data_IF_564972571122
#
_entry.id   IF_564972571122
#
_cell.length_a   1.000
_cell.length_b   1.000
_cell.length_c   1.000
_cell.angle_alpha   90.00
_cell.angle_beta   90.00
_cell.angle_gamma   90.00
#
_symmetry.space_group_name_H-M   'P 1'
#
loop_
_entity.id
_entity.type
_entity.pdbx_description
1 polymer ?
#
# COMPACT_ATOMS: atom_id res chain seq x y z
N UNK A 1 17.51 -11.65 -2.53
CA UNK A 1 18.11 -10.38 -2.54
C UNK A 1 18.52 -10.22 -1.02
N UNK A 2 19.11 -8.96 -0.58
CA UNK A 2 19.30 -8.21 0.49
C UNK A 2 18.81 -7.12 0.19
N UNK A 3 18.14 -6.45 1.59
CA UNK A 3 17.47 -5.53 1.98
C UNK A 3 18.79 -4.32 1.81
N UNK A 4 17.63 -2.98 1.02
CA UNK A 4 18.20 -1.64 0.91
C UNK A 4 18.70 -0.79 2.40
N UNK A 5 18.08 -1.20 3.35
CA UNK A 5 18.26 -0.50 4.73
C UNK A 5 18.61 -2.25 5.55
N UNK A 6 18.72 -1.78 6.65
CA UNK A 6 18.65 -2.61 8.13
C UNK A 6 17.34 -3.48 8.30
N UNK A 7 17.62 -4.19 8.65
CA UNK A 7 16.38 -5.21 9.09
C UNK A 7 16.38 -5.91 10.34
N UNK A 8 16.62 -4.58 11.53
CA UNK A 8 16.91 -5.06 12.62
C UNK A 8 15.98 -6.11 13.54
N UNK A 9 16.95 -6.92 14.11
CA UNK A 9 16.25 -7.85 14.80
C UNK A 9 15.37 -6.90 16.46
N UNK A 10 13.53 -7.28 16.58
CA UNK A 10 12.95 -6.20 17.29
C UNK A 10 13.82 -5.97 18.71
N UNK A 11 14.17 -6.34 19.26
CA UNK A 11 15.22 -6.12 20.53
C UNK A 11 16.48 -5.06 20.14
N UNK A 12 16.97 -4.52 18.85
CA UNK A 12 18.09 -3.99 18.48
C UNK A 12 17.23 -2.84 17.25
N UNK A 13 15.93 -2.48 17.81
CA UNK A 13 15.46 -1.11 17.02
C UNK A 13 15.28 -0.33 17.86
N UNK A 14 15.08 0.96 17.46
CA UNK A 14 15.11 2.26 17.71
C UNK A 14 14.22 2.20 19.25
N UNK A 15 14.64 2.31 20.47
CA UNK A 15 13.37 2.40 21.52
C UNK A 15 12.19 3.04 21.26
N UNK A 16 12.22 4.16 20.18
CA UNK A 16 10.66 4.53 20.09
C UNK A 16 9.91 3.73 19.63
N UNK A 17 10.27 2.93 18.56
CA UNK A 17 9.45 1.46 17.46
C UNK A 17 9.41 0.42 18.67
N UNK A 18 10.33 0.21 19.75
CA UNK A 18 9.84 -0.97 20.73
C UNK A 18 8.34 -1.11 21.02
N UNK A 19 7.70 -0.58 21.62
CA UNK A 19 6.01 -0.32 21.73
C UNK A 19 5.69 -1.05 20.93
N UNK A 20 5.32 -0.24 19.34
CA UNK A 20 4.82 -0.91 18.37
C UNK A 20 5.22 -2.28 18.06
N UNK A 21 6.75 -2.63 18.08
CA UNK A 21 6.96 -3.81 17.35
C UNK A 21 6.19 -5.05 18.91
N UNK A 22 6.46 -4.89 19.65
CA UNK A 22 5.99 -5.35 20.61
C UNK A 22 4.27 -5.80 20.41
N UNK A 23 3.74 -4.52 20.12
CA UNK A 23 1.96 -4.83 20.15
C UNK A 23 1.39 -5.60 18.96
N UNK A 24 3.01 -5.63 17.42
CA UNK A 24 2.94 -6.24 16.30
C UNK A 24 2.70 -7.70 16.49
N UNK A 25 3.90 -7.76 17.44
CA UNK A 25 4.57 -9.52 17.74
C UNK A 25 3.10 -10.02 18.55
N UNK A 26 2.40 -9.34 19.24
CA UNK A 26 1.22 -9.94 19.92
C UNK A 26 0.15 -10.53 18.79
N UNK A 27 -0.08 -9.50 17.64
CA UNK A 27 -1.00 -9.60 16.70
C UNK A 27 -0.80 -10.62 16.31
N UNK A 28 0.46 -11.04 15.60
CA UNK A 28 0.74 -11.87 14.61
C UNK A 28 1.75 -13.34 14.74
N UNK A 29 2.12 -13.23 16.26
CA UNK A 29 3.05 -14.58 17.27
C UNK A 29 4.45 -14.10 16.22
N UNK A 30 4.78 -12.98 15.86
CA UNK A 30 5.84 -13.11 15.38
C UNK A 30 5.97 -11.06 14.65
N UNK A 31 7.18 -10.75 14.36
CA UNK A 31 7.33 -9.51 13.44
C UNK A 31 8.01 -9.48 12.56
N UNK A 32 6.55 -9.39 11.08
CA UNK A 32 7.11 -9.71 10.08
C UNK A 32 8.54 -8.03 9.46
N UNK A 33 9.23 -8.74 8.26
CA UNK A 33 10.27 -8.18 8.04
C UNK A 33 10.14 -7.11 7.38
N UNK A 34 8.54 -6.58 6.95
CA UNK A 34 8.27 -5.27 6.77
C UNK A 34 8.34 -4.25 7.99
N UNK A 35 7.97 -4.70 9.02
CA UNK A 35 7.53 -3.94 10.28
C UNK A 35 8.90 -3.44 11.08
N UNK A 36 9.93 -4.46 10.91
CA UNK A 36 11.13 -4.32 11.24
C UNK A 36 12.15 -3.88 10.31
N UNK A 37 12.07 -3.65 9.02
CA UNK A 37 12.29 -2.57 8.34
C UNK A 37 11.80 -1.15 8.64
N UNK A 38 10.93 -0.74 8.66
CA UNK A 38 10.20 0.47 8.94
C UNK A 38 9.84 0.66 10.39
N UNK A 39 10.74 0.08 10.96
CA UNK A 39 10.93 0.03 12.73
C UNK A 39 12.38 0.82 12.71
N UNK A 40 13.13 1.27 11.36
CA UNK A 40 14.11 1.78 11.42
C UNK A 40 13.85 4.02 11.89
N UNK A 41 12.59 4.39 11.71
CA UNK A 41 11.67 5.36 11.72
C UNK A 41 10.44 5.22 12.87
N UNK A 42 10.77 5.68 14.38
CA UNK A 42 9.43 5.42 15.29
C UNK A 42 7.87 5.88 14.82
N UNK A 43 8.56 6.82 13.70
CA UNK A 43 7.27 7.84 13.50
C UNK A 43 6.97 6.96 12.19
N UNK A 44 7.28 6.60 11.26
CA UNK A 44 7.04 6.02 10.17
C UNK A 44 6.34 4.60 10.67
N UNK A 45 6.42 3.95 11.74
CA UNK A 45 6.17 2.74 12.15
C UNK A 45 4.67 3.05 12.77
N UNK A 46 4.85 4.09 13.90
CA UNK A 46 3.53 4.42 14.67
C UNK A 46 1.95 4.77 13.57
N UNK A 47 2.65 5.74 12.94
CA UNK A 47 1.71 6.27 11.76
C UNK A 47 1.22 4.91 11.01
N UNK A 48 1.72 3.68 10.21
CA UNK A 48 1.64 2.65 9.42
C UNK A 48 0.73 1.79 10.53
N UNK A 49 1.42 1.42 11.55
CA UNK A 49 0.46 0.56 12.67
C UNK A 49 -0.60 1.56 13.47
N UNK A 50 -0.83 2.28 13.87
CA UNK A 50 -1.82 3.22 13.68
C UNK A 50 -2.91 3.14 12.89
N UNK A 51 -2.73 2.92 11.39
CA UNK A 51 -3.59 3.18 10.41
C UNK A 51 -4.45 1.55 10.18
N UNK A 52 -3.19 0.59 10.57
CA UNK A 52 -3.52 -0.72 10.41
C UNK A 52 -4.86 -1.01 11.27
N UNK A 53 -4.35 -0.25 12.69
CA UNK A 53 -5.53 -0.67 13.93
C UNK A 53 -6.67 0.56 13.23
N UNK A 54 -6.51 1.83 13.02
CA UNK A 54 -7.92 2.21 12.63
C UNK A 54 -8.48 1.53 11.56
N UNK A 55 -8.18 1.30 10.23
CA UNK A 55 -9.13 0.65 9.35
C UNK A 55 -9.33 -0.95 9.42
N UNK A 56 -8.05 -0.94 10.01
CA UNK A 56 -8.97 -2.72 10.69
C UNK A 56 -10.33 -2.61 11.70
N UNK A 57 -10.65 -1.86 12.38
CA UNK A 57 -11.48 -1.23 13.07
C UNK A 57 -12.71 -0.41 11.86
N UNK A 58 -12.18 -0.45 10.40
CA UNK A 58 -13.02 0.77 10.00
C UNK A 58 -14.61 -0.28 9.48
N UNK A 59 -15.56 0.58 8.47
CA UNK A 59 -16.74 -0.15 8.14
C UNK A 59 -16.53 -0.96 6.65
N UNK A 60 -15.12 -1.27 6.27
CA UNK A 60 -15.00 -1.76 5.51
C UNK A 60 -14.33 -3.20 5.34
N UNK A 61 -15.59 -4.93 5.42
CA UNK A 61 -15.36 -5.33 5.49
C UNK A 61 -14.13 -6.14 5.36
N UNK A 62 -13.30 -6.75 6.28
CA UNK A 62 -12.03 -7.48 6.27
C UNK A 62 -11.42 -7.82 4.82
N UNK A 63 -12.37 -9.10 4.55
CA UNK A 63 -12.43 -9.62 3.03
C UNK A 63 -12.67 -9.06 1.92
N UNK A 64 -12.99 -7.66 2.04
CA UNK A 64 -12.96 -6.87 1.00
C UNK A 64 -11.88 -6.02 0.76
N UNK A 65 -11.35 -5.23 1.95
CA UNK A 65 -9.87 -4.82 1.96
C UNK A 65 -8.72 -5.66 1.77
N UNK A 66 -8.67 -6.98 2.14
CA UNK A 66 -7.55 -7.63 1.17
C UNK A 66 -8.15 -8.28 0.15
N UNK A 67 -8.92 -8.00 -1.03
CA UNK A 67 -9.05 -7.83 -2.27
C UNK A 67 -8.74 -6.94 -2.59
N UNK A 68 -8.74 -5.72 -2.09
CA UNK A 68 -8.26 -4.18 -2.50
C UNK A 68 -7.12 -4.43 -2.60
N UNK A 69 -6.43 -4.61 -1.08
CA UNK A 69 -4.78 -4.74 -1.20
C UNK A 69 -3.88 -5.90 -1.78
N UNK A 70 -4.46 -7.60 -2.33
CA UNK A 70 -3.95 -7.90 -3.54
C UNK A 70 -3.67 -7.41 -4.67
N UNK A 71 -4.87 -6.66 -5.18
CA UNK A 71 -5.37 -5.75 -6.33
C UNK A 71 -4.31 -4.67 -6.74
N UNK A 72 -3.86 -3.98 -5.96
CA UNK A 72 -3.24 -3.17 -5.41
C UNK A 72 -1.59 -3.68 -5.58
N UNK A 73 -1.41 -4.42 -4.83
CA UNK A 73 -0.16 -5.12 -4.83
C UNK A 73 0.59 -5.73 -5.51
N UNK A 74 -0.79 -6.25 -6.75
CA UNK A 74 -0.26 -6.99 -8.06
C UNK A 74 0.09 -5.80 -9.17
N UNK A 75 -0.60 -4.76 -8.77
CA UNK A 75 -0.43 -3.45 -10.02
C UNK A 75 0.61 -2.85 -9.62
N UNK A 76 1.00 -2.81 -8.19
CA UNK A 76 2.22 -1.82 -7.94
C UNK A 76 3.56 -3.32 -8.11
N UNK A 77 3.38 -4.53 -8.17
CA UNK A 77 4.48 -5.35 -7.87
C UNK A 77 5.32 -5.48 -6.74
N UNK A 78 4.30 -5.58 -5.85
CA UNK A 78 5.02 -6.07 -4.06
C UNK A 78 4.68 -7.27 -4.00
N UNK A 79 5.55 -8.16 -4.67
CA UNK A 79 5.77 -9.72 -4.09
C UNK A 79 4.99 -10.51 -2.66
N UNK A 80 5.79 -9.15 -1.47
CA UNK A 80 5.87 -9.24 -0.48
C UNK A 80 4.21 -9.45 0.15
N UNK A 81 3.22 -7.92 -0.37
CA UNK A 81 2.37 -7.74 -0.33
C UNK A 81 1.49 -8.92 -0.72
N UNK A 82 1.12 -9.05 -2.12
CA UNK A 82 0.63 -9.71 -2.70
C UNK A 82 0.58 -11.21 -2.01
N UNK A 83 1.92 -11.60 -1.12
CA UNK A 83 1.64 -12.70 -0.82
C UNK A 83 0.84 -12.73 0.91
N UNK A 84 1.71 -11.43 1.32
CA UNK A 84 0.88 -11.32 2.67
C UNK A 84 -0.50 -11.02 2.42
N UNK A 85 -0.83 -10.21 1.80
CA UNK A 85 -2.42 -10.30 1.85
C UNK A 85 -3.30 -11.35 1.02
N UNK A 86 -2.79 -12.11 0.40
CA UNK A 86 -3.42 -13.12 -0.17
C UNK A 86 -3.73 -14.56 1.02
N UNK A 87 -2.55 -14.48 2.12
CA UNK A 87 -2.72 -15.35 3.13
C UNK A 87 -3.77 -14.58 4.35
N UNK A 88 -4.01 -13.54 4.62
CA UNK A 88 -4.85 -12.57 5.53
C UNK A 88 -6.38 -12.84 4.56
N UNK A 89 -6.40 -12.22 3.58
CA UNK A 89 -7.89 -12.52 2.50
C UNK A 89 -8.49 -13.70 2.93
N UNK A 90 -7.26 -15.37 2.60
CA UNK A 90 -8.50 -16.34 3.16
C UNK A 90 -8.59 -16.54 4.54
N UNK A 91 -7.63 -15.68 5.65
CA UNK A 91 -7.83 -15.99 6.71
C UNK A 91 -9.48 -15.06 7.01
N UNK A 92 -9.66 -13.95 6.05
CA UNK A 92 -10.75 -12.80 6.47
C UNK A 92 -11.43 -13.86 5.61
N UNK A 93 -11.72 -15.11 4.76
CA UNK A 93 -12.83 -15.95 4.57
C UNK A 93 -13.09 -15.93 3.10
N UNK A 94 -11.81 -15.29 2.58
CA UNK A 94 -12.13 -15.36 0.76
C UNK A 94 -12.01 -16.70 0.35
N UNK A 95 -11.97 -16.90 -0.56
CA UNK A 95 -11.72 -18.43 -1.03
C UNK A 95 -10.65 -17.78 -2.16
N UNK A 96 -9.66 -18.99 -2.35
CA UNK A 96 -8.69 -18.81 -3.02
C UNK A 96 -8.94 -18.29 -5.43
N UNK A 97 -10.14 -18.64 -5.47
CA UNK A 97 -10.83 -17.88 -6.36
C UNK A 97 -11.36 -16.47 -6.65
N UNK A 98 -11.57 -16.25 -5.33
CA UNK A 98 -12.26 -14.67 -5.07
C UNK A 98 -10.36 -14.18 -5.00
N UNK A 99 -9.56 -14.30 -4.67
CA UNK A 99 -8.32 -13.62 -4.22
C UNK A 99 -7.79 -13.85 -5.53
N UNK A 100 -7.69 -14.65 -5.85
CA UNK A 100 -7.03 -14.80 -7.77
C UNK A 100 -7.97 -13.49 -8.66
N UNK A 101 -9.49 -14.02 -8.40
CA UNK A 101 -10.10 -12.67 -9.65
C UNK A 101 -9.50 -11.46 -8.71
N UNK A 102 -9.55 -10.94 -7.79
CA UNK A 102 -9.19 -9.81 -7.16
C UNK A 102 -7.54 -9.39 -7.80
N UNK A 103 -7.00 -10.25 -7.70
CA UNK A 103 -5.08 -9.70 -8.34
C UNK A 103 -5.63 -9.45 -9.78
N UNK A 104 -6.61 -9.57 -9.92
CA UNK A 104 -6.67 -9.68 -12.20
C UNK A 104 -7.37 -8.43 -11.82
N UNK A 105 -8.01 -7.70 -10.52
CA UNK A 105 -8.98 -6.43 -10.90
C UNK A 105 -10.38 -6.62 -10.79
N UNK A 106 -11.43 -8.44 -10.77
CA UNK A 106 -12.76 -8.93 -10.93
C UNK A 106 -12.66 -9.50 -9.94
N UNK A 107 -14.13 -9.71 -9.76
CA UNK A 107 -14.89 -10.02 -8.96
C UNK A 107 -16.32 -10.59 -9.53
N UNK A 108 -16.60 -11.84 -9.06
CA UNK A 108 -18.38 -12.18 -9.42
C UNK A 108 -19.27 -11.25 -8.85
N UNK A 109 -18.85 -10.84 -7.34
CA UNK A 109 -19.73 -9.46 -6.47
C UNK A 109 -19.61 -8.16 -7.14
N UNK A 110 -20.89 -7.58 -8.02
CA UNK A 110 -20.92 -6.16 -8.39
C UNK A 110 -20.35 -4.88 -7.69
N UNK A 111 -20.69 -5.29 -6.07
CA UNK A 111 -19.78 -3.68 -5.25
C UNK A 111 -18.52 -4.40 -5.24
N UNK A 112 -18.37 -5.37 -5.25
CA UNK A 112 -16.71 -5.81 -4.63
C UNK A 112 -16.03 -5.47 -6.27
N UNK A 113 -16.70 -6.23 -7.51
CA UNK A 113 -15.69 -5.72 -8.34
C UNK A 113 -15.52 -3.65 -9.05
N UNK A 114 -16.90 -2.99 -8.30
CA UNK A 114 -16.59 -1.69 -8.37
C UNK A 114 -15.53 -1.29 -7.66
N UNK A 115 -15.58 -1.51 -6.25
CA UNK A 115 -14.56 -0.98 -5.52
C UNK A 115 -12.87 -1.16 -5.87
N UNK A 116 -12.65 -2.46 -6.76
CA UNK A 116 -11.86 -3.02 -7.47
C UNK A 116 -11.27 -2.38 -8.52
N UNK A 117 -12.49 -2.03 -9.11
CA UNK A 117 -11.99 -1.21 -10.34
C UNK A 117 -11.55 0.76 -9.85
N UNK A 118 -12.24 0.77 -9.45
CA UNK A 118 -11.96 2.38 -8.58
C UNK A 118 -10.72 2.17 -8.12
N UNK A 119 -10.24 1.29 -6.78
CA UNK A 119 -9.07 1.27 -6.72
C UNK A 119 -7.59 1.05 -7.08
N UNK A 120 -7.72 0.38 -8.38
CA UNK A 120 -6.96 0.48 -9.60
C UNK A 120 -6.89 1.38 -10.26
N UNK A 121 -8.12 1.93 -10.69
CA UNK A 121 -8.16 3.66 -11.75
C UNK A 121 -7.07 4.71 -10.24
N UNK A 122 -7.76 4.48 -9.30
CA UNK A 122 -7.06 5.13 -8.54
C UNK A 122 -5.67 5.74 -8.55
N UNK A 123 -5.13 3.94 -8.05
CA UNK A 123 -3.45 3.93 -8.21
C UNK A 123 -3.25 4.64 -9.78
N UNK A 124 -3.55 4.22 -10.98
CA UNK A 124 -3.23 4.51 -12.28
C UNK A 124 -3.60 5.56 -12.58
N UNK A 125 -4.53 6.54 -12.14
CA UNK A 125 -4.30 7.99 -12.43
C UNK A 125 -3.89 8.73 -11.27
N UNK A 126 -3.34 7.97 -10.68
CA UNK A 126 -2.70 8.51 -8.92
C UNK A 126 -3.80 9.61 -8.58
N UNK A 127 -4.66 9.08 -8.22
CA UNK A 127 -5.42 9.95 -7.09
C UNK A 127 -6.82 10.95 -7.90
N UNK A 128 -6.44 11.00 -9.52
CA UNK A 128 -6.52 12.06 -10.34
C UNK A 128 -8.35 11.39 -10.86
N UNK A 129 -9.24 10.53 -10.45
CA UNK A 129 -10.22 10.29 -10.41
C UNK A 129 -11.57 11.10 -10.63
N UNK A 130 -12.32 11.07 -11.69
CA UNK A 130 -13.64 11.86 -11.83
C UNK A 130 -14.77 11.84 -10.94
N UNK A 131 -15.72 12.22 -10.99
CA UNK A 131 -16.94 12.20 -10.32
C UNK A 131 -17.66 11.72 -10.87
N UNK A 132 -17.98 10.98 -11.86
CA UNK A 132 -18.00 9.53 -12.19
C UNK A 132 -17.59 8.20 -11.96
N UNK A 133 -16.62 8.19 -11.87
CA UNK A 133 -16.03 7.18 -11.21
C UNK A 133 -16.14 7.00 -9.34
N UNK A 134 -16.55 8.19 -8.32
CA UNK A 134 -16.95 8.11 -7.22
C UNK A 134 -18.82 7.83 -7.64
N UNK A 135 -19.61 8.41 -8.58
CA UNK A 135 -20.61 8.12 -8.73
C UNK A 135 -21.39 6.68 -8.93
N UNK A 136 -20.03 5.96 -9.38
CA UNK A 136 -20.12 4.40 -9.96
C UNK A 136 -20.14 3.15 -9.00
N UNK A 137 -19.51 3.89 -7.56
CA UNK A 137 -19.41 3.43 -6.61
C UNK A 137 -20.69 3.67 -5.82
N UNK A 138 -21.29 4.66 -5.83
CA UNK A 138 -22.92 5.09 -5.24
C UNK A 138 -23.92 4.01 -5.90
N UNK A 139 -23.76 3.69 -7.12
CA UNK A 139 -24.53 2.94 -8.00
C UNK A 139 -25.13 1.90 -7.61
N UNK A 140 -23.69 1.07 -6.71
CA UNK A 140 -23.32 -0.42 -5.96
C UNK A 140 -23.85 -0.48 -4.53
N UNK A 141 -23.89 0.66 -4.06
CA UNK A 141 -24.51 1.03 -2.59
C UNK A 141 -23.33 1.67 -1.53
N UNK A 142 -22.53 2.00 -2.17
CA UNK A 142 -21.59 2.55 -1.00
C UNK A 142 -21.77 3.55 -0.62
N UNK A 143 -21.75 4.72 0.32
CA UNK A 143 -21.79 5.67 1.03
C UNK A 143 -20.32 6.57 0.87
N UNK A 144 -20.49 7.56 1.17
CA UNK A 144 -19.36 8.27 1.56
C UNK A 144 -18.33 7.84 2.33
N UNK A 145 -18.62 7.28 3.69
CA UNK A 145 -17.58 6.58 4.34
C UNK A 145 -16.77 5.55 4.10
N UNK A 146 -17.35 4.39 3.15
CA UNK A 146 -17.06 3.57 2.51
C UNK A 146 -16.03 4.36 1.37
N UNK A 147 -16.49 5.27 1.06
CA UNK A 147 -15.28 5.24 -0.16
C UNK A 147 -13.94 6.32 0.13
N UNK A 148 -13.86 6.59 1.44
CA UNK A 148 -13.12 7.65 2.21
C UNK A 148 -12.42 6.33 2.20
N UNK A 149 -13.08 5.22 3.11
CA UNK A 149 -12.17 4.36 3.72
C UNK A 149 -11.37 3.41 2.46
N UNK A 150 -12.01 3.22 1.36
CA UNK A 150 -11.32 2.71 -0.06
C UNK A 150 -10.26 2.83 -0.20
N UNK A 151 -10.17 4.60 -0.37
CA UNK A 151 -9.17 5.44 -0.59
C UNK A 151 -7.77 5.51 0.26
N UNK A 152 -8.14 5.14 1.53
CA UNK A 152 -7.31 5.70 2.58
C UNK A 152 -6.71 3.65 2.93
N UNK A 153 -7.38 2.67 2.47
CA UNK A 153 -6.75 1.64 2.25
C UNK A 153 -5.66 1.61 0.95
N UNK A 154 -6.27 1.89 0.24
CA UNK A 154 -5.43 1.87 -0.83
C UNK A 154 -4.52 2.83 -0.64
N UNK A 155 -4.34 3.93 0.17
CA UNK A 155 -2.94 4.73 0.27
C UNK A 155 -2.26 4.08 1.35
N UNK A 156 -2.52 3.32 2.23
CA UNK A 156 -1.94 2.32 3.20
C UNK A 156 -1.46 1.67 2.44
N UNK A 157 -1.73 0.54 1.41
CA UNK A 157 -1.59 -0.42 0.97
C UNK A 157 0.03 0.18 -0.20
N UNK A 158 -0.35 1.67 -0.80
CA UNK A 158 0.80 2.43 -1.66
C UNK A 158 1.80 2.38 -1.14
N UNK A 159 1.54 2.65 1.16
CA UNK A 159 3.03 2.97 1.35
C UNK A 159 3.55 1.77 1.63
N UNK A 160 2.92 0.65 2.07
CA UNK A 160 3.51 -0.63 2.65
C UNK A 160 4.32 -1.36 1.21
N UNK A 161 3.73 -0.95 0.32
CA UNK A 161 4.25 -1.60 -1.25
C UNK A 161 5.45 -0.82 -1.13
N UNK A 162 5.77 0.25 -1.38
CA UNK A 162 6.91 1.19 -1.59
C UNK A 162 7.60 0.91 -0.36
N UNK A 163 7.51 0.65 1.01
CA UNK A 163 8.33 0.48 1.77
C UNK A 163 9.24 -0.59 1.18
N UNK A 164 8.08 -2.06 0.69
CA UNK A 164 8.69 -3.49 0.48
C UNK A 164 9.63 -3.51 -0.67
N UNK A 165 8.81 -2.50 -1.66
CA UNK A 165 9.75 -2.47 -3.17
C UNK A 165 10.67 -1.47 -3.19
N UNK A 166 10.51 -0.32 -3.03
CA UNK A 166 11.77 0.67 -2.79
C UNK A 166 13.18 -0.42 -1.52
N UNK A 167 12.27 -0.98 -0.78
CA UNK A 167 13.80 -0.92 0.20
C UNK A 167 13.90 -2.96 0.01
N UNK A 168 13.43 -3.29 -1.05
CA UNK A 168 13.48 -4.59 -1.51
C UNK A 168 13.47 -6.00 0.10
N UNK A 169 12.71 -5.08 0.84
CA UNK A 169 11.99 -6.38 2.19
C UNK A 169 12.27 -7.71 1.40
N UNK A 170 12.87 -8.61 2.31
CA UNK A 170 12.29 -10.14 2.14
C UNK A 170 11.24 -10.70 2.45
N UNK A 171 10.54 -11.46 1.85
CA UNK A 171 9.56 -11.93 2.13
C UNK A 171 9.30 -12.96 2.92
N UNK A 172 8.84 -13.27 3.99
CA UNK A 172 8.27 -13.60 4.87
C UNK A 172 7.19 -14.61 5.12
N UNK A 173 6.42 -14.19 3.66
CA UNK A 173 5.31 -15.35 3.73
C UNK A 173 5.39 -16.32 2.42
N UNK A 174 4.81 -17.27 3.11
CA UNK A 174 4.11 -17.94 1.77
C UNK A 174 4.09 -17.42 0.19
N UNK A 175 4.88 -17.77 -0.65
CA UNK A 175 5.07 -16.70 -1.67
C UNK A 175 3.86 -17.31 -3.15
N UNK A 176 3.34 -15.99 -3.46
CA UNK A 176 2.68 -15.69 -4.89
C UNK A 176 3.34 -15.20 -5.59
N UNK A 177 3.17 -15.30 -7.19
CA UNK A 177 3.37 -14.81 -7.72
C UNK A 177 3.20 -13.74 -8.46
N UNK A 178 3.17 -12.42 -8.50
CA UNK A 178 2.99 -11.26 -9.01
C UNK A 178 2.77 -11.92 -10.56
N UNK A 179 1.60 -11.07 -11.41
CA UNK A 179 0.75 -11.17 -12.89
C UNK A 179 1.68 -10.45 -13.83
N UNK A 180 2.55 -11.18 -14.14
CA UNK A 180 3.72 -10.28 -15.62
C UNK A 180 2.27 -10.13 -16.57
N UNK A 181 2.27 -8.50 -16.84
CA UNK A 181 1.63 -8.08 -17.82
C UNK A 181 2.37 -7.95 -19.20
N UNK A 182 2.22 -8.68 -20.47
CA UNK A 182 3.05 -8.29 -21.68
C UNK A 182 2.58 -6.75 -22.02
N UNK A 183 3.43 -6.12 -22.31
CA UNK A 183 3.67 -4.50 -22.61
C UNK A 183 4.52 -3.45 -21.85
N UNK A 184 4.53 -4.13 -20.46
CA UNK A 184 5.15 -2.95 -19.69
C UNK A 184 6.47 -3.43 -19.35
N UNK A 185 7.76 -2.90 -20.00
CA UNK A 185 8.93 -2.65 -20.28
C UNK A 185 9.28 -3.00 -18.30
N UNK A 186 10.03 -3.98 -18.51
CA UNK A 186 10.99 -3.84 -17.01
C UNK A 186 11.72 -2.80 -17.44
N UNK A 187 11.28 -1.62 -16.41
CA UNK A 187 13.19 -0.39 -16.84
C UNK A 187 14.26 -1.19 -15.61
N UNK A 188 15.33 -1.95 -16.51
CA UNK A 188 16.42 -2.24 -16.20
C UNK A 188 17.64 -0.73 -15.56
N UNK A 189 17.32 -0.73 -14.96
CA UNK A 189 18.23 0.80 -14.04
C UNK A 189 18.42 1.67 -15.92
N UNK A 190 17.72 3.06 -15.64
CA UNK A 190 17.77 4.12 -16.27
C UNK A 190 17.85 5.40 -15.24
N UNK A 191 18.90 5.45 -14.95
CA UNK A 191 19.92 6.60 -14.31
C UNK A 191 20.03 6.85 -16.22
N UNK A 192 19.74 7.40 -16.92
CA UNK A 192 20.04 8.01 -18.28
C UNK A 192 18.93 9.35 -19.03
N UNK A 193 20.06 10.37 -18.73
CA UNK A 193 19.43 11.86 -19.18
C UNK A 193 18.59 12.22 -20.70
N UNK A 194 17.51 12.35 -19.91
CA UNK A 194 16.55 12.72 -21.11
C UNK A 194 15.13 13.45 -20.71
N UNK A 195 14.92 13.16 -19.90
CA UNK A 195 13.53 14.11 -19.58
C UNK A 195 13.99 15.94 -19.90
N UNK A 196 12.80 16.15 -20.51
CA UNK A 196 13.43 18.22 -20.84
C UNK A 196 13.10 18.74 -19.37
N UNK A 197 13.92 19.34 -19.17
CA UNK A 197 13.84 20.18 -17.94
C UNK A 197 12.40 21.08 -17.63
N UNK A 198 11.84 20.44 -16.45
CA UNK A 198 10.31 22.03 -16.49
C UNK A 198 11.26 23.07 -16.63
N UNK A 199 10.52 24.22 -17.54
CA UNK A 199 10.71 25.99 -17.55
C UNK A 199 10.85 26.02 -15.84
N UNK A 200 12.00 26.80 -15.49
CA UNK A 200 12.13 27.25 -14.22
C UNK A 200 11.13 27.99 -13.84
N UNK A 201 10.28 28.14 -12.79
CA UNK A 201 9.65 28.63 -11.88
C UNK A 201 9.49 29.92 -11.89
N UNK A 202 9.10 31.05 -11.98
CA UNK A 202 9.47 32.65 -11.91
C UNK A 202 9.45 32.30 -10.03
N UNK A 203 10.35 32.03 -9.65
CA UNK A 203 10.42 32.96 -8.02
C UNK A 203 10.59 34.57 -7.86
N UNK A 204 9.16 35.26 -8.05
CA UNK A 204 8.75 36.18 -7.41
C UNK A 204 8.20 36.00 -6.68
N UNK A 205 9.13 37.33 -5.49
CA UNK A 205 8.65 37.87 -4.63
C UNK A 205 8.19 37.78 -3.21
N UNK A 206 8.78 36.63 -3.07
CA UNK A 206 8.66 36.44 -1.23
C UNK A 206 9.87 37.13 -0.08
N UNK A 207 9.08 37.54 0.58
CA UNK A 207 9.89 39.11 1.36
C UNK A 207 10.70 38.27 2.26
N UNK A 208 12.11 38.70 2.41
CA UNK A 208 13.46 38.21 3.29
C UNK A 208 13.28 38.66 4.21
N UNK A 209 12.94 37.79 5.76
CA UNK A 209 12.99 38.00 7.12
C UNK A 209 14.42 38.94 7.13
N UNK A 210 14.69 40.01 8.19
CA UNK A 210 15.86 40.71 8.24
C UNK A 210 16.35 39.30 9.43
N UNK A 211 17.63 39.66 9.22
CA UNK A 211 17.99 38.46 10.44
C UNK A 211 19.02 39.66 11.19
N UNK A 212 18.66 39.63 12.63
CA UNK A 212 19.11 40.26 13.43
C UNK A 212 21.02 40.35 14.14
N UNK A 213 21.54 41.28 14.02
CA UNK A 213 22.91 41.93 14.31
C UNK A 213 23.49 41.09 15.67
#
# INVERSE_FOLDING_TARGET
MTARISVPEPKAAPAGSQAALAQIQAAFGGVPQMFRAVSNSPAALQSMWAAFGALGAGVIPAKLGEQIAVAVADRNRCDYCLAAHTALGRKAGATAEEMTAAQSGQSHDPKTAAALAFALNLVEARGQVSGADVAGLREVGFNDGEIVEIVAHVALNLFTNYINVALAVPVDFPAVSVRIRRGWRQVPGACRSGWPQPPPWPVRGLPRRPVPA
#
